data_IF_951870602455
#
_entry.id   IF_951870602455
#
_cell.length_a   1.000
_cell.length_b   1.000
_cell.length_c   1.000
_cell.angle_alpha   90.00
_cell.angle_beta   90.00
_cell.angle_gamma   90.00
#
_symmetry.space_group_name_H-M   'P 1'
#
loop_
_entity.id
_entity.type
_entity.pdbx_description
1 polymer ?
#
# COMPACT_ATOMS: atom_id res chain seq x y z
N UNK A 1 -12.04 -27.33 21.69
CA UNK A 1 -13.00 -26.74 21.23
C UNK A 1 -12.84 -25.49 21.40
N UNK A 2 -12.99 -24.57 20.58
CA UNK A 2 -13.04 -23.06 20.74
C UNK A 2 -14.56 -22.93 21.72
N UNK A 3 -14.36 -22.35 22.65
CA UNK A 3 -15.56 -21.47 23.50
C UNK A 3 -16.15 -20.04 23.05
N UNK A 4 -17.72 -20.09 22.73
CA UNK A 4 -18.69 -19.08 22.48
C UNK A 4 -17.98 -17.89 22.38
N UNK A 5 -17.02 -17.35 23.83
CA UNK A 5 -16.50 -16.48 23.99
C UNK A 5 -15.25 -15.98 23.19
N UNK A 6 -14.72 -16.67 22.55
CA UNK A 6 -13.44 -17.12 21.65
C UNK A 6 -13.78 -16.90 19.88
N UNK A 7 -15.17 -17.12 20.05
CA UNK A 7 -15.86 -17.14 18.66
C UNK A 7 -16.34 -15.57 18.70
N UNK A 8 -16.89 -15.12 19.87
CA UNK A 8 -17.59 -13.48 19.69
C UNK A 8 -16.28 -12.68 19.71
N UNK A 9 -15.48 -12.74 20.33
CA UNK A 9 -13.74 -12.17 19.98
C UNK A 9 -13.32 -12.09 18.84
N UNK A 10 -13.36 -13.30 18.01
CA UNK A 10 -13.03 -13.05 16.64
C UNK A 10 -13.91 -12.35 15.65
N UNK A 11 -15.11 -12.40 15.88
CA UNK A 11 -16.35 -11.51 15.31
C UNK A 11 -15.64 -9.87 15.51
N UNK A 12 -15.69 -9.85 16.87
CA UNK A 12 -15.65 -8.49 17.19
C UNK A 12 -14.34 -7.70 16.51
N UNK A 13 -13.44 -8.64 16.40
CA UNK A 13 -12.01 -8.00 15.90
C UNK A 13 -12.15 -7.74 14.57
N UNK A 14 -12.93 -8.88 13.69
CA UNK A 14 -13.24 -8.67 12.19
C UNK A 14 -14.11 -7.50 11.64
N UNK A 15 -15.35 -6.90 13.17
CA UNK A 15 -16.18 -5.82 12.78
C UNK A 15 -15.44 -4.40 12.90
N UNK A 16 -14.77 -4.74 13.89
CA UNK A 16 -14.14 -3.39 14.38
C UNK A 16 -12.50 -3.21 13.90
N UNK A 17 -11.65 -3.82 13.41
CA UNK A 17 -10.37 -3.64 12.83
C UNK A 17 -10.78 -3.96 11.65
N UNK A 18 -10.35 -2.66 11.28
CA UNK A 18 -9.97 -2.58 9.40
C UNK A 18 -8.98 -3.34 9.77
N UNK A 19 -8.70 -4.19 7.94
CA UNK A 19 -8.00 -5.29 7.67
C UNK A 19 -7.81 -6.77 7.97
N UNK A 20 -8.59 -6.65 9.42
CA UNK A 20 -8.93 -8.05 9.79
C UNK A 20 -8.74 -9.16 8.49
N UNK A 21 -8.17 -10.41 8.81
CA UNK A 21 -8.37 -11.37 7.58
C UNK A 21 -9.27 -12.75 8.41
N UNK A 22 -9.07 -13.48 8.07
CA UNK A 22 -10.02 -14.85 8.88
C UNK A 22 -8.53 -15.81 8.87
N UNK A 23 -7.30 -15.39 8.48
CA UNK A 23 -6.17 -16.29 9.01
C UNK A 23 -5.93 -15.70 10.56
N UNK A 24 -6.13 -14.16 10.74
CA UNK A 24 -6.04 -13.74 12.08
C UNK A 24 -6.81 -13.92 13.25
N UNK A 25 -8.27 -14.36 12.38
CA UNK A 25 -9.19 -15.24 13.38
C UNK A 25 -9.00 -16.49 13.87
N UNK A 26 -8.62 -17.34 12.76
CA UNK A 26 -7.94 -18.84 12.90
C UNK A 26 -7.12 -18.86 13.99
N UNK A 27 -6.29 -18.38 13.93
CA UNK A 27 -5.62 -18.07 14.85
C UNK A 27 -5.57 -17.68 16.55
N UNK A 28 -6.69 -16.56 16.73
CA UNK A 28 -7.26 -16.65 17.73
C UNK A 28 -7.78 -17.96 18.61
N UNK A 29 -8.84 -18.41 17.22
CA UNK A 29 -9.87 -19.21 17.74
C UNK A 29 -9.38 -20.42 17.87
N UNK A 30 -7.82 -20.83 17.43
CA UNK A 30 -7.43 -22.05 17.40
C UNK A 30 -8.01 -23.32 15.86
N UNK A 31 -8.99 -22.48 14.83
CA UNK A 31 -9.53 -23.46 14.60
C UNK A 31 -9.02 -22.90 12.87
N UNK A 32 -9.09 -23.96 12.00
CA UNK A 32 -9.21 -23.60 10.30
C UNK A 32 -9.85 -22.86 9.80
N UNK A 33 -9.03 -21.78 8.88
CA UNK A 33 -9.58 -20.74 8.11
C UNK A 33 -11.07 -21.50 7.17
N UNK A 34 -10.79 -22.41 7.13
CA UNK A 34 -11.93 -22.70 6.25
C UNK A 34 -13.22 -23.09 7.41
N UNK A 35 -13.33 -23.48 8.50
CA UNK A 35 -14.40 -22.98 9.59
C UNK A 35 -14.40 -21.72 10.22
N UNK A 36 -13.79 -20.52 10.33
CA UNK A 36 -13.90 -19.07 9.75
C UNK A 36 -14.82 -18.58 9.55
N UNK A 37 -14.56 -19.00 7.94
CA UNK A 37 -15.45 -18.46 6.71
C UNK A 37 -16.39 -19.16 7.05
N UNK A 38 -16.76 -20.59 7.16
CA UNK A 38 -18.19 -21.26 7.14
C UNK A 38 -18.92 -20.90 8.22
N UNK A 39 -18.73 -20.39 9.14
CA UNK A 39 -19.25 -19.67 10.41
C UNK A 39 -19.61 -18.24 10.48
N UNK A 40 -18.54 -17.05 9.77
CA UNK A 40 -18.83 -16.06 8.72
C UNK A 40 -20.15 -16.13 8.03
N UNK A 41 -20.24 -17.18 7.12
CA UNK A 41 -21.43 -16.82 6.14
C UNK A 41 -22.70 -17.01 7.03
N UNK A 42 -22.62 -18.54 8.09
CA UNK A 42 -24.00 -18.65 8.78
C UNK A 42 -24.47 -17.68 9.71
N UNK A 43 -23.04 -16.79 10.30
CA UNK A 43 -23.77 -15.70 11.58
C UNK A 43 -23.51 -14.79 10.99
N UNK A 44 -23.46 -14.34 9.56
CA UNK A 44 -23.34 -12.94 8.59
C UNK A 44 -23.07 -12.03 9.01
N UNK A 45 -21.46 -12.14 9.24
CA UNK A 45 -20.20 -11.24 9.86
C UNK A 45 -20.09 -10.04 9.05
N UNK A 46 -20.21 -8.72 9.32
CA UNK A 46 -19.91 -7.86 8.82
C UNK A 46 -18.48 -7.27 8.84
N UNK A 47 -17.70 -6.97 7.54
CA UNK A 47 -16.33 -6.83 7.37
C UNK A 47 -16.37 -5.53 7.79
N UNK A 48 -15.58 -4.93 8.69
CA UNK A 48 -15.09 -3.33 8.71
C UNK A 48 -14.21 -3.63 7.29
N UNK A 49 -14.64 -2.58 6.24
CA UNK A 49 -13.88 -1.94 5.63
C UNK A 49 -13.02 -1.09 6.15
N UNK A 50 -11.60 -1.15 5.79
CA UNK A 50 -10.54 -0.08 5.67
C UNK A 50 -11.53 1.37 4.84
N UNK A 51 -11.73 2.26 5.50
CA UNK A 51 -12.52 3.22 4.97
C UNK A 51 -10.89 3.66 3.07
N UNK A 52 -11.54 2.85 2.30
CA UNK A 52 -10.89 3.14 1.02
C UNK A 52 -10.91 4.34 0.92
N UNK A 53 -9.97 5.58 0.83
CA UNK A 53 -10.17 6.43 1.19
C UNK A 53 -11.37 7.59 0.19
N UNK A 54 -11.64 8.00 0.14
CA UNK A 54 -12.68 8.86 -0.35
C UNK A 54 -13.35 8.30 -1.54
N UNK A 55 -14.27 8.38 -1.95
CA UNK A 55 -15.65 8.09 -3.16
C UNK A 55 -14.52 8.60 -4.25
N UNK A 56 -13.78 7.07 -5.20
CA UNK A 56 -13.42 7.85 -6.64
C UNK A 56 -14.82 8.09 -6.98
N UNK A 57 -15.01 8.53 -8.12
CA UNK A 57 -16.02 9.24 -8.96
C UNK A 57 -16.34 8.07 -9.71
N UNK A 58 -17.56 7.73 -9.40
CA UNK A 58 -17.92 6.46 -10.45
C UNK A 58 -17.64 6.91 -12.06
N UNK A 59 -16.87 6.10 -12.86
CA UNK A 59 -16.49 5.82 -14.17
C UNK A 59 -17.88 6.61 -14.73
N UNK A 60 -18.47 7.38 -15.72
CA UNK A 60 -19.61 7.36 -16.56
C UNK A 60 -19.30 6.57 -17.40
N UNK A 61 -20.16 5.92 -17.39
CA UNK A 61 -20.46 4.50 -18.85
C UNK A 61 -20.83 5.23 -20.16
N UNK A 62 -20.19 5.26 -21.16
CA UNK A 62 -19.96 6.00 -22.22
C UNK A 62 -19.16 6.77 -22.89
N UNK A 63 -17.97 7.34 -22.66
CA UNK A 63 -16.80 7.44 -22.94
C UNK A 63 -16.37 6.63 -24.05
N UNK A 64 -16.69 6.31 -25.32
CA UNK A 64 -16.19 5.32 -26.37
C UNK A 64 -15.06 6.31 -27.26
N UNK A 65 -15.65 7.65 -27.31
CA UNK A 65 -14.58 8.65 -28.27
C UNK A 65 -13.95 9.71 -27.80
N UNK A 66 -13.94 9.92 -26.75
CA UNK A 66 -12.97 10.91 -25.56
C UNK A 66 -11.45 11.13 -25.42
N UNK A 67 -11.11 10.33 -26.36
CA UNK A 67 -9.64 9.87 -25.30
C UNK A 67 -9.03 10.42 -25.12
N UNK A 68 -8.44 11.52 -25.45
CA UNK A 68 -7.86 12.30 -25.22
C UNK A 68 -8.07 13.98 -24.76
N UNK A 69 -8.93 14.54 -23.84
CA UNK A 69 -9.16 15.52 -23.63
C UNK A 69 -8.64 16.24 -22.36
N UNK A 70 -8.33 17.53 -22.98
CA UNK A 70 -7.99 18.49 -21.35
C UNK A 70 -8.52 18.44 -20.04
N UNK A 71 -9.61 18.17 -20.25
CA UNK A 71 -10.33 17.57 -19.07
C UNK A 71 -9.90 16.44 -18.80
N UNK A 72 -9.69 15.25 -19.42
CA UNK A 72 -9.37 14.08 -19.09
C UNK A 72 -7.97 14.30 -18.47
N UNK A 73 -7.19 14.59 -19.02
CA UNK A 73 -5.66 14.73 -18.66
C UNK A 73 -5.99 15.52 -17.38
N UNK A 74 -6.37 16.69 -17.12
CA UNK A 74 -6.74 17.63 -15.37
C UNK A 74 -7.13 16.78 -14.62
N UNK A 75 -8.38 15.50 -14.74
CA UNK A 75 -8.78 14.60 -14.11
C UNK A 75 -7.39 13.64 -13.59
N UNK A 76 -7.39 13.00 -14.71
CA UNK A 76 -5.83 12.36 -14.52
C UNK A 76 -4.93 12.56 -13.57
N UNK A 77 -4.28 13.77 -13.60
CA UNK A 77 -3.31 14.19 -13.09
C UNK A 77 -3.40 14.73 -11.54
N UNK A 78 -4.80 15.16 -11.15
CA UNK A 78 -5.78 15.58 -9.97
C UNK A 78 -5.86 14.23 -9.33
N UNK A 79 -5.96 13.14 -10.19
CA UNK A 79 -6.34 11.68 -8.95
C UNK A 79 -4.61 11.31 -8.84
N UNK A 80 -3.82 11.58 -9.90
CA UNK A 80 -1.99 11.04 -9.51
C UNK A 80 -1.80 11.74 -8.58
N UNK A 81 -1.92 13.31 -8.32
CA UNK A 81 -1.55 14.12 -7.69
C UNK A 81 -2.40 13.69 -5.87
N UNK A 82 -3.44 13.08 -5.79
CA UNK A 82 -3.94 13.08 -4.57
C UNK A 82 -3.48 11.21 -4.05
N UNK A 83 -3.56 10.40 -4.97
CA UNK A 83 -3.34 8.93 -4.96
C UNK A 83 -2.00 8.86 -4.87
N UNK A 84 -1.68 9.00 -5.78
CA UNK A 84 -0.03 8.76 -6.53
C UNK A 84 -0.07 7.32 -7.13
N UNK A 85 -1.28 6.72 -7.67
CA UNK A 85 -0.97 5.75 -8.43
C UNK A 85 -1.68 5.65 -9.64
N UNK A 86 -0.81 5.34 -10.36
CA UNK A 86 -1.67 5.60 -11.96
C UNK A 86 -2.45 4.69 -12.32
N UNK A 87 -2.78 3.17 -11.67
CA UNK A 87 -3.62 2.48 -12.05
C UNK A 87 -5.21 3.01 -11.15
N UNK A 88 -5.11 4.03 -10.45
CA UNK A 88 -6.25 4.58 -9.86
C UNK A 88 -6.57 6.22 -10.75
N UNK A 89 -5.52 6.59 -11.32
CA UNK A 89 -5.93 8.07 -11.98
C UNK A 89 -6.47 7.04 -13.47
N UNK A 90 -6.07 6.21 -14.07
CA UNK A 90 -6.35 5.74 -15.29
C UNK A 90 -8.09 5.12 -15.10
N UNK A 91 -8.56 4.54 -13.74
CA UNK A 91 -9.32 4.16 -13.99
C UNK A 91 -10.37 5.63 -13.84
N UNK A 92 -10.13 6.27 -13.11
CA UNK A 92 -11.17 8.16 -12.83
C UNK A 92 -11.30 8.33 -14.44
N UNK A 93 -10.37 8.10 -15.40
CA UNK A 93 -10.56 8.69 -16.85
C UNK A 93 -11.48 7.30 -17.65
N UNK A 94 -11.33 6.47 -17.09
CA UNK A 94 -11.83 5.02 -17.95
C UNK A 94 -10.75 4.61 -18.81
N UNK A 95 -9.71 4.94 -18.61
CA UNK A 95 -8.36 4.77 -19.36
C UNK A 95 -7.59 3.12 -18.95
N UNK A 96 -6.71 2.48 -19.55
CA UNK A 96 -6.12 1.52 -19.02
C UNK A 96 -4.46 2.03 -19.31
N UNK A 97 -3.71 1.44 -18.38
CA UNK A 97 -2.45 1.78 -17.88
C UNK A 97 -1.27 1.27 -19.40
N UNK A 98 -1.77 0.98 -20.45
CA UNK A 98 -1.01 0.81 -21.48
C UNK A 98 -1.07 2.01 -22.54
N UNK A 99 -2.60 2.86 -22.39
CA UNK A 99 -2.77 3.62 -22.88
C UNK A 99 -2.48 5.10 -22.42
N UNK A 100 -2.56 5.08 -20.72
CA UNK A 100 -1.62 6.05 -20.46
C UNK A 100 -0.34 5.77 -20.68
N UNK A 101 0.24 4.76 -20.94
CA UNK A 101 1.59 4.91 -20.95
C UNK A 101 1.78 5.50 -22.72
N UNK A 102 1.54 4.82 -23.50
CA UNK A 102 1.52 5.72 -24.50
C UNK A 102 1.41 7.08 -24.87
N UNK A 103 0.43 7.82 -23.92
CA UNK A 103 0.33 9.20 -24.21
C UNK A 103 1.55 9.77 -23.43
N UNK A 104 1.92 9.60 -22.78
CA UNK A 104 3.40 9.90 -21.94
C UNK A 104 4.55 9.65 -22.85
N UNK A 105 4.62 8.78 -23.49
CA UNK A 105 5.75 8.34 -24.86
C UNK A 105 5.33 9.56 -25.76
N UNK A 106 4.21 9.49 -26.07
CA UNK A 106 3.75 10.26 -27.56
C UNK A 106 3.91 12.00 -27.05
N UNK A 107 3.87 12.22 -25.94
CA UNK A 107 3.74 13.84 -25.42
C UNK A 107 4.82 14.25 -24.36
N UNK A 108 5.51 14.88 -24.47
CA UNK A 108 6.54 15.12 -23.41
C UNK A 108 6.38 16.01 -22.14
N UNK A 109 5.28 16.74 -22.35
CA UNK A 109 4.59 18.15 -21.64
C UNK A 109 3.75 16.99 -21.14
N UNK A 110 3.08 15.89 -20.92
CA UNK A 110 2.10 15.16 -20.01
C UNK A 110 3.03 14.37 -19.12
N UNK A 111 4.31 13.93 -19.52
CA UNK A 111 5.69 13.05 -18.61
C UNK A 111 5.51 14.20 -17.78
N UNK A 112 6.39 15.82 -17.82
CA UNK A 112 6.48 16.42 -16.96
C UNK A 112 5.58 16.81 -16.10
N UNK A 113 4.19 16.81 -16.13
CA UNK A 113 3.36 17.35 -15.62
C UNK A 113 2.67 15.99 -14.33
N UNK A 114 2.68 14.49 -14.99
CA UNK A 114 2.75 13.70 -14.24
C UNK A 114 3.82 13.65 -12.87
N UNK A 115 5.35 14.40 -13.41
CA UNK A 115 6.20 14.01 -12.10
C UNK A 115 5.91 15.10 -11.52
N UNK A 116 5.17 16.21 -11.62
CA UNK A 116 5.01 17.26 -10.92
C UNK A 116 3.95 16.89 -9.87
N UNK A 117 3.06 16.51 -10.83
CA UNK A 117 1.57 15.39 -9.48
C UNK A 117 2.49 14.34 -8.96
N UNK A 118 2.90 14.19 -9.46
CA UNK A 118 3.92 13.01 -8.22
C UNK A 118 4.55 13.56 -7.30
N UNK A 119 5.22 14.85 -7.30
CA UNK A 119 5.83 15.74 -6.30
C UNK A 119 4.80 16.66 -5.46
N UNK A 120 4.08 16.84 -5.88
CA UNK A 120 2.62 17.24 -5.43
C UNK A 120 2.14 16.20 -4.12
N UNK A 121 1.94 15.02 -4.35
CA UNK A 121 1.64 13.83 -3.92
C UNK A 121 2.65 13.70 -2.32
N UNK A 122 3.90 13.62 -2.46
CA UNK A 122 4.93 13.06 -2.16
C UNK A 122 5.08 14.81 -1.17
N UNK A 123 5.01 15.76 -1.19
CA UNK A 123 5.30 16.53 -0.43
C UNK A 123 3.40 16.97 0.31
N UNK A 124 2.69 16.12 0.05
CA UNK A 124 1.39 15.79 1.30
C UNK A 124 1.78 14.98 2.00
N UNK A 125 2.72 13.79 1.56
CA UNK A 125 2.96 12.59 2.04
C UNK A 125 4.27 13.06 3.87
N UNK A 126 4.51 14.19 2.76
CA UNK A 126 5.79 14.95 4.34
C UNK A 126 4.97 15.61 5.03
N UNK A 127 3.95 16.53 4.65
CA UNK A 127 3.03 17.14 5.41
C UNK A 127 2.53 16.09 6.61
N UNK A 128 1.60 15.47 6.18
CA UNK A 128 1.55 14.18 6.81
C UNK A 128 2.30 13.86 8.39
N UNK A 129 3.39 13.07 7.59
CA UNK A 129 4.60 13.08 9.27
C UNK A 129 4.43 13.65 9.73
N UNK A 130 4.39 14.88 9.59
CA UNK A 130 4.32 16.61 10.77
C UNK A 130 3.28 16.28 11.87
N UNK A 131 2.41 15.61 10.80
CA UNK A 131 0.77 16.16 11.45
C UNK A 131 -0.17 15.34 12.11
N UNK A 132 0.41 14.08 11.60
CA UNK A 132 -0.83 12.90 11.43
C UNK A 132 -0.06 11.98 12.82
N UNK A 133 -1.15 11.53 13.52
CA UNK A 133 -1.05 10.48 15.02
C UNK A 133 -0.53 9.16 14.33
N UNK A 134 -0.67 8.47 12.87
CA UNK A 134 -0.12 7.37 12.56
C UNK A 134 0.66 8.13 10.92
N UNK A 135 1.87 8.44 11.12
CA UNK A 135 2.62 8.55 9.94
C UNK A 135 3.52 7.53 9.46
N UNK A 136 3.49 6.28 9.81
CA UNK A 136 4.14 4.87 9.59
C UNK A 136 4.26 4.82 7.98
N UNK A 137 3.06 4.74 7.58
CA UNK A 137 2.42 4.62 6.34
C UNK A 137 3.32 5.56 5.30
N UNK A 138 3.09 7.06 5.99
CA UNK A 138 3.53 8.04 4.85
C UNK A 138 5.42 7.77 5.02
N UNK A 139 6.03 7.76 5.83
CA UNK A 139 7.61 7.18 6.40
C UNK A 139 7.90 6.19 5.05
N UNK A 140 6.55 5.17 5.48
CA UNK A 140 7.10 4.01 4.40
C UNK A 140 7.20 4.31 3.33
N UNK A 141 6.36 5.33 2.66
CA UNK A 141 5.86 5.45 0.94
C UNK A 141 7.31 6.42 0.54
N UNK A 142 7.68 7.48 1.32
CA UNK A 142 8.68 8.34 1.48
C UNK A 142 10.30 7.72 1.22
N UNK A 143 10.62 6.40 2.27
CA UNK A 143 11.80 6.00 2.28
C UNK A 143 12.00 4.97 0.75
N UNK A 144 10.98 4.89 0.36
CA UNK A 144 11.31 3.82 -1.07
C UNK A 144 11.12 4.56 -2.62
N UNK A 145 10.56 5.53 -2.02
CA UNK A 145 10.07 6.43 -3.27
C UNK A 145 11.51 7.19 -3.83
N UNK A 146 12.16 6.33 -4.71
CA UNK A 146 13.79 6.76 -5.57
C UNK A 146 13.71 8.91 -5.34
N UNK A 147 12.50 9.29 -5.45
CA UNK A 147 12.72 11.05 -5.85
C UNK A 147 12.84 11.56 -4.27
N UNK A 148 12.72 10.99 -2.99
CA UNK A 148 12.90 10.93 -1.45
C UNK A 148 13.55 9.97 -0.73
N UNK A 149 14.39 9.38 -1.48
CA UNK A 149 14.75 8.22 -0.26
C UNK A 149 16.09 8.36 -0.15
N UNK A 150 16.59 9.62 -0.92
CA UNK A 150 17.42 9.86 0.00
C UNK A 150 17.64 10.77 1.44
N UNK A 151 16.38 11.35 1.58
CA UNK A 151 16.24 12.22 2.23
C UNK A 151 15.47 11.58 3.77
N UNK A 152 14.95 10.31 3.43
CA UNK A 152 13.62 9.67 4.08
C UNK A 152 14.21 8.21 4.52
N UNK A 153 14.94 7.68 3.46
CA UNK A 153 16.16 6.19 3.57
C UNK A 153 16.41 6.07 4.57
N UNK A 154 16.93 4.89 5.56
CA UNK A 154 17.18 4.51 6.45
C UNK A 154 18.77 4.83 5.53
N UNK A 155 19.40 5.47 6.20
CA UNK A 155 21.07 5.76 5.82
C UNK A 155 21.94 5.15 6.73
N UNK A 156 22.11 3.36 6.83
CA UNK A 156 23.04 2.43 7.02
C UNK A 156 24.64 2.97 6.97
N UNK A 157 24.87 3.96 7.95
CA UNK A 157 26.00 4.19 8.70
C UNK A 157 27.11 2.57 8.56
N UNK A 158 28.00 2.82 7.64
CA UNK A 158 28.31 1.34 7.65
C UNK A 158 29.06 1.65 8.76
N UNK A 159 29.18 0.65 9.80
CA UNK A 159 30.00 0.76 11.18
C UNK A 159 30.86 -0.11 10.73
N UNK A 160 32.10 0.23 11.56
CA UNK A 160 33.77 0.06 11.36
C UNK A 160 33.42 -1.76 10.98
N UNK A 161 34.29 -2.11 9.92
CA UNK A 161 34.38 -3.75 9.37
C UNK A 161 35.26 -4.33 10.64
N UNK A 162 34.14 -5.57 10.98
CA UNK A 162 35.13 -6.42 12.17
C UNK A 162 35.54 -7.34 11.50
N UNK A 163 36.92 -7.48 11.25
CA UNK A 163 37.32 -8.83 11.14
C UNK A 163 37.97 -9.61 11.78
N UNK A 164 37.20 -11.07 11.58
CA UNK A 164 37.45 -12.34 12.85
C UNK A 164 38.65 -13.01 11.57
N UNK A 165 40.15 -13.45 12.31
CA UNK A 165 40.73 -14.19 12.11
C UNK A 165 40.72 -15.45 13.25
N UNK A 166 40.15 -16.13 12.37
CA UNK A 166 40.00 -17.44 13.90
C UNK A 166 40.89 -18.38 13.06
N UNK A 167 42.40 -18.67 14.17
CA UNK A 167 43.47 -19.24 14.55
C UNK A 167 42.54 -20.62 14.93
N UNK A 168 42.92 -21.96 14.64
CA UNK A 168 42.59 -22.98 15.25
C UNK A 168 43.59 -23.72 15.89
N UNK A 169 43.73 -23.58 16.73
CA UNK A 169 44.80 -24.49 17.56
C UNK A 169 44.37 -26.76 17.54
N UNK A 170 46.20 -26.73 16.83
CA UNK A 170 45.83 -28.19 16.88
C UNK A 170 46.03 -28.82 18.31
N UNK A 171 45.01 -29.59 18.55
CA UNK A 171 44.69 -30.24 20.06
C UNK A 171 45.96 -31.39 19.33
N UNK A 172 46.87 -31.80 19.84
CA UNK A 172 47.93 -32.64 19.91
C UNK A 172 47.79 -34.06 21.34
N UNK A 173 46.97 -35.07 20.90
CA UNK A 173 47.04 -35.93 21.48
C UNK A 173 48.17 -36.77 21.60
N UNK A 174 48.63 -36.67 22.65
CA UNK A 174 50.06 -37.54 22.73
C UNK A 174 49.48 -39.19 22.99
N UNK A 175 50.28 -40.08 22.08
CA UNK A 175 49.99 -41.47 22.51
C UNK A 175 50.69 -42.37 23.75
#
# INVERSE_FOLDING_TARGET
MATEAEWAKGRLKYETRPGCTYDDIATIVGVSRQAVHKRSKKDGWLKCEVDKGLPVPEPKPGSALGLRSEANIAELINVYALTGKKASACRAVGINDQTLYNWVADTPELSVEMSAAREAFLIGQHRKIATAKDWTAAQFLLSRAPETKDQFGETVEKGPRIILNIHRDEVVIDQ
#
